data_IF_761310914315
#
_entry.id   IF_761310914315
#
_cell.length_a   1.000
_cell.length_b   1.000
_cell.length_c   1.000
_cell.angle_alpha   90.00
_cell.angle_beta   90.00
_cell.angle_gamma   90.00
#
_symmetry.space_group_name_H-M   'P 1'
#
loop_
_entity.id
_entity.type
_entity.pdbx_description
1 polymer ?
#
# COMPACT_ATOMS: atom_id res chain seq x y z
N UNK A 1 -0.12 -17.62 6.61
CA UNK A 1 -0.48 -19.07 5.82
C UNK A 1 -0.53 -18.66 4.26
N UNK A 2 0.14 -19.90 3.86
CA UNK A 2 0.47 -19.86 2.16
C UNK A 2 -1.26 -20.51 1.37
N UNK A 3 -1.90 -20.67 0.43
CA UNK A 3 -2.43 -21.58 -0.03
C UNK A 3 -2.44 -22.80 0.02
N UNK A 4 -0.92 -23.47 -0.53
CA UNK A 4 -0.38 -24.52 -0.80
C UNK A 4 -0.67 -25.51 0.85
N UNK A 5 -0.64 -24.49 2.22
CA UNK A 5 -0.69 -25.28 3.22
C UNK A 5 -1.86 -25.32 4.22
N UNK A 6 -2.86 -23.98 3.35
CA UNK A 6 -4.44 -24.55 3.87
C UNK A 6 -4.71 -25.76 3.20
N UNK A 7 -4.46 -25.67 1.35
CA UNK A 7 -5.11 -26.92 0.84
C UNK A 7 -4.61 -28.12 1.21
N UNK A 8 -3.24 -27.81 2.06
CA UNK A 8 -2.98 -29.45 2.70
C UNK A 8 -3.51 -29.96 3.75
N UNK A 9 -4.65 -29.31 4.16
CA UNK A 9 -4.87 -29.65 5.38
C UNK A 9 -6.30 -30.31 5.82
N UNK A 10 -6.47 -30.62 6.02
CA UNK A 10 -8.44 -30.79 6.39
C UNK A 10 -8.73 -29.37 6.56
N UNK A 11 -10.11 -28.93 5.88
CA UNK A 11 -10.87 -27.63 5.69
C UNK A 11 -10.89 -26.91 7.25
N UNK A 12 -11.62 -27.97 8.23
CA UNK A 12 -11.94 -27.70 9.33
C UNK A 12 -10.92 -26.79 10.56
N UNK A 13 -9.44 -27.85 10.22
CA UNK A 13 -8.23 -26.98 10.52
C UNK A 13 -7.32 -26.55 10.10
N UNK A 14 -7.45 -26.12 8.60
CA UNK A 14 -7.24 -24.85 8.21
C UNK A 14 -7.82 -23.53 8.41
N UNK A 15 -9.35 -23.83 8.41
CA UNK A 15 -9.86 -22.54 9.07
C UNK A 15 -9.84 -22.08 10.13
N UNK A 16 -9.36 -23.33 11.33
CA UNK A 16 -9.25 -23.08 13.05
C UNK A 16 -7.55 -22.06 12.44
N UNK A 17 -6.99 -22.90 12.15
CA UNK A 17 -5.38 -22.34 11.82
C UNK A 17 -5.73 -20.86 11.85
N UNK A 18 -6.23 -20.26 10.15
CA UNK A 18 -6.15 -19.60 9.65
C UNK A 18 -6.78 -18.44 10.70
N UNK A 19 -8.21 -18.70 11.14
CA UNK A 19 -8.69 -17.97 12.39
C UNK A 19 -7.86 -17.54 13.28
N UNK A 20 -7.23 -18.53 14.06
CA UNK A 20 -6.38 -18.04 15.26
C UNK A 20 -4.86 -17.11 14.50
N UNK A 21 -4.48 -17.12 13.42
CA UNK A 21 -3.42 -16.29 12.82
C UNK A 21 -3.90 -15.27 12.74
N UNK A 22 -5.07 -14.64 11.70
CA UNK A 22 -5.72 -13.49 11.65
C UNK A 22 -6.02 -12.48 13.51
N UNK A 23 -6.22 -13.19 14.12
CA UNK A 23 -6.59 -12.94 15.55
C UNK A 23 -5.66 -12.29 15.53
N UNK A 24 -4.33 -12.84 15.95
CA UNK A 24 -3.09 -12.55 16.37
C UNK A 24 -2.75 -12.01 15.59
N UNK A 25 -2.78 -11.11 14.13
CA UNK A 25 -2.49 -10.25 13.38
C UNK A 25 -3.36 -9.14 14.10
N UNK A 26 -4.19 -8.68 13.90
CA UNK A 26 -4.39 -7.97 15.06
C UNK A 26 -4.38 -7.49 16.09
N UNK A 27 -3.89 -8.51 17.30
CA UNK A 27 -3.17 -8.04 18.09
C UNK A 27 -1.75 -7.48 18.31
N UNK A 28 -1.06 -8.00 17.18
CA UNK A 28 0.45 -7.73 16.76
C UNK A 28 -0.20 -6.11 16.25
N UNK A 29 -1.18 -5.94 15.29
CA UNK A 29 -0.92 -4.86 14.39
C UNK A 29 -1.18 -3.50 15.42
N UNK A 30 -2.08 -4.05 16.51
CA UNK A 30 -2.67 -2.41 17.32
C UNK A 30 -1.04 -2.58 18.13
N UNK A 31 -0.15 -3.58 18.75
CA UNK A 31 0.96 -3.24 19.02
C UNK A 31 2.01 -2.33 18.52
N UNK A 32 1.88 -2.50 17.28
CA UNK A 32 3.01 -1.70 15.81
C UNK A 32 2.36 -0.78 16.13
N UNK A 33 0.95 -0.19 16.13
CA UNK A 33 0.34 0.94 15.81
C UNK A 33 0.86 2.12 17.10
N UNK A 34 0.54 1.35 18.17
CA UNK A 34 0.60 1.96 19.96
C UNK A 34 2.32 2.71 19.61
N UNK A 35 3.10 1.34 19.48
CA UNK A 35 4.64 1.78 19.48
C UNK A 35 4.92 2.45 18.14
N UNK A 36 4.04 3.00 16.89
CA UNK A 36 4.62 4.21 15.94
C UNK A 36 4.35 5.34 16.82
N UNK A 37 3.02 6.03 17.64
CA UNK A 37 2.44 6.84 18.52
C UNK A 37 3.76 7.30 19.78
N UNK A 38 3.74 6.15 20.17
CA UNK A 38 4.69 6.13 21.39
C UNK A 38 5.92 6.73 21.38
N UNK A 39 6.82 6.33 19.45
CA UNK A 39 8.37 6.97 19.21
C UNK A 39 8.24 7.91 18.31
N UNK A 40 7.08 8.52 17.78
CA UNK A 40 7.04 9.82 16.97
C UNK A 40 6.64 9.20 15.45
N UNK A 41 6.69 7.86 14.83
CA UNK A 41 6.33 7.58 14.30
C UNK A 41 4.65 8.01 13.64
N UNK A 42 4.60 8.84 12.67
CA UNK A 42 3.10 9.46 11.69
C UNK A 42 2.70 8.00 10.93
N UNK A 43 2.82 7.28 10.55
CA UNK A 43 2.43 6.36 10.16
C UNK A 43 2.82 5.25 9.93
N UNK A 44 1.84 4.11 9.50
CA UNK A 44 1.95 2.36 9.38
C UNK A 44 1.42 2.15 8.34
N UNK A 45 1.75 1.45 7.27
CA UNK A 45 1.38 0.42 6.74
C UNK A 45 1.23 -0.36 6.67
N UNK A 46 -0.08 -0.97 6.91
CA UNK A 46 -0.48 -2.40 7.14
C UNK A 46 0.12 -3.57 6.06
N UNK A 47 0.41 -4.65 7.05
CA UNK A 47 1.09 -5.82 5.83
C UNK A 47 -0.19 -6.44 4.88
N UNK A 48 -0.12 -6.76 3.54
CA UNK A 48 -0.83 -7.38 2.60
C UNK A 48 -1.09 -8.91 3.03
N UNK A 49 -0.62 -9.39 3.45
CA UNK A 49 -0.70 -10.76 4.59
C UNK A 49 -1.68 -10.44 5.77
N UNK A 50 -2.20 -9.30 5.88
CA UNK A 50 -2.32 -9.63 7.64
C UNK A 50 -4.02 -10.30 7.82
N UNK A 51 -4.47 -10.56 6.42
CA UNK A 51 -5.60 -11.51 6.73
C UNK A 51 -5.27 -12.74 5.53
N UNK A 52 -4.16 -13.49 5.83
CA UNK A 52 -3.57 -14.67 4.41
C UNK A 52 -4.56 -15.41 4.30
N UNK A 53 -4.84 -15.16 2.68
CA UNK A 53 -5.73 -16.32 1.77
C UNK A 53 -7.04 -16.17 1.83
N UNK A 54 -7.52 -15.37 2.97
CA UNK A 54 -9.22 -15.24 2.99
C UNK A 54 -9.75 -14.79 1.91
N UNK A 55 -8.79 -14.16 0.83
CA UNK A 55 -9.37 -13.53 -0.75
C UNK A 55 -9.49 -14.86 -1.70
N UNK A 56 -8.57 -15.51 -1.67
CA UNK A 56 -7.88 -16.38 -2.55
C UNK A 56 -9.67 -17.72 -2.76
N UNK A 57 -9.79 -17.39 -3.79
CA UNK A 57 -11.21 -18.66 -4.86
C UNK A 57 -11.18 -19.66 -4.37
N UNK A 58 -10.52 -20.22 -3.58
CA UNK A 58 -10.57 -21.66 -3.42
C UNK A 58 -11.14 -21.76 -1.57
N UNK A 59 -10.38 -20.86 -1.14
CA UNK A 59 -11.10 -20.24 0.04
C UNK A 59 -11.79 -19.89 0.43
N UNK A 60 -12.60 -18.98 -0.46
CA UNK A 60 -13.77 -18.23 -0.52
C UNK A 60 -14.09 -17.81 1.03
N UNK A 61 -13.32 -17.41 1.90
CA UNK A 61 -14.32 -17.05 3.22
C UNK A 61 -13.96 -15.57 3.35
N UNK A 62 -15.07 -15.17 4.51
CA UNK A 62 -14.99 -13.68 4.67
C UNK A 62 -14.95 -13.59 6.67
N UNK A 63 -14.23 -12.78 6.91
CA UNK A 63 -13.90 -12.76 8.24
C UNK A 63 -15.07 -13.36 9.21
N UNK A 64 -16.34 -12.60 8.85
CA UNK A 64 -17.47 -12.74 9.57
C UNK A 64 -17.86 -14.34 10.01
N UNK A 65 -17.06 -15.18 8.54
CA UNK A 65 -17.63 -16.57 8.73
C UNK A 65 -15.95 -17.51 9.51
N UNK A 66 -15.58 -16.82 9.62
CA UNK A 66 -14.67 -17.43 10.96
C UNK A 66 -15.17 -17.66 12.50
N UNK A 67 -14.61 -18.90 12.79
CA UNK A 67 -15.06 -19.55 14.17
C UNK A 67 -14.49 -18.78 15.15
N UNK A 68 -13.83 -17.75 15.06
CA UNK A 68 -13.58 -17.14 16.45
C UNK A 68 -13.77 -15.30 16.11
N UNK A 69 -15.16 -15.16 14.78
CA UNK A 69 -15.46 -13.74 14.55
C UNK A 69 -15.54 -12.69 15.99
N UNK A 70 -16.04 -13.16 17.21
CA UNK A 70 -16.06 -12.37 18.29
C UNK A 70 -15.02 -11.66 18.27
N UNK A 71 -14.13 -12.71 18.40
CA UNK A 71 -12.79 -12.52 18.75
C UNK A 71 -11.55 -11.65 18.39
N UNK A 72 -12.14 -11.73 17.11
CA UNK A 72 -11.03 -11.13 15.69
C UNK A 72 -12.01 -9.72 15.87
N UNK A 73 -13.48 -9.40 16.09
CA UNK A 73 -14.30 -8.53 15.79
C UNK A 73 -13.73 -7.28 17.18
N UNK A 74 -13.56 -7.77 18.41
CA UNK A 74 -12.96 -6.95 19.23
C UNK A 74 -11.46 -6.90 19.26
N UNK A 75 -10.46 -7.34 18.62
CA UNK A 75 -9.45 -6.90 18.19
C UNK A 75 -9.68 -6.01 17.39
N UNK A 76 -10.36 -5.64 16.05
CA UNK A 76 -10.40 -5.13 15.30
C UNK A 76 -10.87 -3.89 15.67
N UNK A 77 -11.84 -3.42 16.87
CA UNK A 77 -12.76 -2.45 17.54
C UNK A 77 -11.36 -1.91 18.27
N UNK A 78 -10.14 -2.74 19.08
CA UNK A 78 -9.11 -1.75 19.65
C UNK A 78 -8.00 -1.26 18.57
N UNK A 79 -7.97 -2.17 17.75
CA UNK A 79 -6.51 -1.32 16.31
C UNK A 79 -7.72 -0.28 16.00
N UNK A 80 -8.84 -0.13 15.78
CA UNK A 80 -9.37 0.99 15.59
C UNK A 80 -9.84 2.19 16.30
N UNK A 81 -9.83 1.87 17.52
CA UNK A 81 -9.67 2.73 18.91
C UNK A 81 -8.11 3.34 18.92
N UNK A 82 -7.32 2.37 18.69
CA UNK A 82 -5.87 2.84 18.64
C UNK A 82 -5.11 4.24 17.67
N UNK A 83 -6.32 3.59 16.37
CA UNK A 83 -6.18 4.68 15.36
C UNK A 83 -6.68 5.60 15.38
N UNK A 84 -7.76 5.83 15.83
CA UNK A 84 -8.05 7.20 16.42
C UNK A 84 -8.24 7.84 17.30
N UNK A 85 -7.36 7.02 18.31
CA UNK A 85 -6.61 8.10 19.60
C UNK A 85 -5.22 8.74 19.72
N UNK A 86 -4.61 7.28 18.85
CA UNK A 86 -2.84 8.36 18.12
C UNK A 86 -3.27 8.66 16.85
N UNK A 87 -4.30 9.13 15.93
CA UNK A 87 -3.61 9.42 14.49
C UNK A 87 -2.92 9.03 14.13
N UNK A 88 -2.27 8.12 14.36
CA UNK A 88 -1.36 7.38 13.18
C UNK A 88 -1.48 7.34 12.01
N UNK A 89 -1.67 7.55 10.87
CA UNK A 89 -2.18 7.31 9.42
C UNK A 89 -1.70 6.38 9.30
N UNK A 90 -2.97 5.51 8.42
CA UNK A 90 -2.54 3.84 8.29
C UNK A 90 -2.78 3.68 6.74
N UNK A 91 -2.10 2.91 5.71
CA UNK A 91 -2.30 3.10 4.26
C UNK A 91 -2.46 1.29 4.13
N UNK A 92 -2.08 1.04 2.96
CA UNK A 92 -1.46 -0.63 2.42
C UNK A 92 -0.86 -0.54 1.36
N UNK A 93 0.11 -1.57 0.88
CA UNK A 93 0.12 -1.73 -0.81
C UNK A 93 -0.33 -3.31 -0.53
N UNK A 94 -1.26 -3.13 -1.15
CA UNK A 94 -1.91 -5.03 -1.55
C UNK A 94 -1.09 -5.29 -2.57
N UNK A 95 -1.28 -7.13 -2.82
CA UNK A 95 -0.05 -7.89 -3.31
C UNK A 95 0.16 -7.33 -4.68
N UNK A 96 1.66 -7.72 -4.74
CA UNK A 96 2.35 -7.25 -6.11
C UNK A 96 1.72 -8.25 -7.42
N UNK A 97 1.00 -9.28 -6.87
CA UNK A 97 0.21 -10.14 -8.30
C UNK A 97 -1.12 -8.96 -8.46
N UNK A 98 -1.27 -8.17 -8.16
CA UNK A 98 -2.63 -7.11 -8.60
C UNK A 98 -2.34 -6.35 -10.20
N UNK A 99 -3.31 -6.84 -11.14
CA UNK A 99 -3.36 -6.51 -12.86
C UNK A 99 -4.16 -6.27 -12.76
N UNK A 100 -4.47 -4.77 -12.68
CA UNK A 100 -6.04 -4.21 -13.69
C UNK A 100 -6.16 -3.93 -14.73
N UNK A 101 -4.12 -4.34 -15.41
CA UNK A 101 -4.30 -4.22 -16.75
C UNK A 101 -3.89 -5.40 -17.92
N UNK A 102 -4.23 -7.01 -17.01
CA UNK A 102 -4.21 -7.87 -17.86
C UNK A 102 -5.78 -7.96 -18.67
N UNK A 103 -5.55 -9.04 -19.84
CA UNK A 103 -5.97 -9.42 -20.71
C UNK A 103 -6.73 -10.74 -20.24
N UNK A 104 -6.04 -11.47 -19.64
CA UNK A 104 -7.41 -12.41 -18.41
C UNK A 104 -7.91 -11.85 -17.33
N UNK A 105 -9.47 -12.56 -17.63
CA UNK A 105 -10.55 -11.81 -16.89
C UNK A 105 -10.19 -12.85 -15.42
N UNK A 106 -9.95 -14.06 -15.32
CA UNK A 106 -9.42 -14.96 -14.34
C UNK A 106 -8.69 -13.79 -13.22
N UNK A 107 -7.69 -12.93 -13.69
CA UNK A 107 -6.45 -12.56 -13.05
C UNK A 107 -7.08 -10.88 -12.59
N UNK A 108 -7.91 -10.76 -13.56
CA UNK A 108 -8.73 -9.17 -13.16
C UNK A 108 -9.43 -9.27 -11.96
N UNK A 109 -10.23 -10.30 -11.90
CA UNK A 109 -11.15 -10.95 -10.94
C UNK A 109 -10.64 -11.22 -9.42
N UNK A 110 -9.30 -11.68 -9.76
CA UNK A 110 -8.37 -12.17 -8.35
C UNK A 110 -7.74 -10.77 -8.08
N UNK A 111 -7.56 -9.93 -8.80
CA UNK A 111 -6.87 -8.33 -8.36
C UNK A 111 -8.22 -7.97 -7.93
N UNK A 112 -9.62 -7.65 -8.44
CA UNK A 112 -10.73 -7.23 -7.90
C UNK A 112 -10.59 -7.47 -6.43
N UNK A 113 -10.92 -9.09 -6.32
CA UNK A 113 -11.12 -9.50 -5.20
C UNK A 113 -10.18 -9.38 -3.53
N UNK A 114 -9.04 -9.17 -4.04
CA UNK A 114 -8.11 -8.61 -3.29
C UNK A 114 -8.02 -6.97 -3.12
N UNK A 115 -8.14 -5.94 -4.13
CA UNK A 115 -8.15 -4.88 -3.28
C UNK A 115 -9.95 -4.86 -2.63
N UNK A 116 -10.59 -5.27 -2.96
CA UNK A 116 -11.72 -5.23 -2.00
C UNK A 116 -11.92 -5.61 -0.70
N UNK A 117 -11.14 -7.16 -0.37
CA UNK A 117 -10.94 -7.10 0.73
C UNK A 117 -10.24 -6.37 1.59
N UNK A 118 -9.29 -5.85 1.16
CA UNK A 118 -7.98 -4.40 1.59
C UNK A 118 -9.30 -3.28 2.16
N UNK A 119 -9.78 -2.96 0.70
CA UNK A 119 -11.05 -1.76 1.36
C UNK A 119 -12.11 -2.24 2.61
N UNK A 120 -12.52 -3.81 2.45
CA UNK A 120 -13.56 -3.90 3.14
C UNK A 120 -12.94 -3.71 4.89
N UNK A 121 -11.28 -4.02 5.13
CA UNK A 121 -10.79 -4.55 6.24
C UNK A 121 -10.30 -2.87 6.51
N UNK A 122 -10.44 -1.69 5.77
CA UNK A 122 -9.80 -0.20 5.92
C UNK A 122 -11.85 0.10 6.34
N UNK A 123 -12.60 -0.20 5.51
CA UNK A 123 -14.00 -0.24 6.36
C UNK A 123 -14.30 -0.94 7.88
N UNK A 124 -13.92 -1.81 8.23
CA UNK A 124 -14.03 -2.25 9.04
C UNK A 124 -12.86 -1.64 10.59
N UNK A 125 -12.00 -0.72 9.96
CA UNK A 125 -11.24 -0.13 10.80
C UNK A 125 -11.59 1.08 11.07
N UNK A 126 -12.88 1.65 10.35
CA UNK A 126 -13.87 3.14 10.32
C UNK A 126 -12.14 3.83 9.34
N UNK A 127 -11.70 3.65 8.69
CA UNK A 127 -10.60 4.35 8.22
C UNK A 127 -11.05 5.13 7.10
N UNK A 128 -10.79 6.49 6.53
CA UNK A 128 -11.51 7.37 5.84
C UNK A 128 -11.52 6.77 4.36
N UNK A 129 -12.74 7.24 3.97
CA UNK A 129 -12.98 6.44 2.39
C UNK A 129 -12.62 8.24 1.74
N UNK A 130 -11.15 7.84 1.34
CA UNK A 130 -10.39 8.72 0.84
C UNK A 130 -8.94 8.60 0.88
N UNK A 131 -7.91 9.52 0.10
CA UNK A 131 -6.34 9.05 0.01
C UNK A 131 -5.83 9.52 1.01
N UNK A 132 -6.64 9.70 2.50
CA UNK A 132 -5.67 9.85 3.75
C UNK A 132 -5.31 8.53 4.32
N UNK A 133 -6.20 7.56 3.50
CA UNK A 133 -6.17 5.82 4.29
C UNK A 133 -5.51 5.67 2.22
N UNK A 134 -4.93 5.83 1.72
CA UNK A 134 -4.57 5.08 0.77
C UNK A 134 -4.27 3.56 0.45
N UNK A 135 -5.18 2.89 -0.90
CA UNK A 135 -4.51 1.58 -1.79
C UNK A 135 -3.58 2.09 -2.42
N UNK A 136 -2.14 1.67 -1.87
CA UNK A 136 -1.13 1.93 -3.18
C UNK A 136 -0.89 0.67 -4.18
N UNK A 137 -0.80 0.99 -4.98
CA UNK A 137 -0.81 -0.40 -6.35
C UNK A 137 0.08 0.34 -7.40
N UNK A 138 1.24 -0.61 -7.91
CA UNK A 138 1.64 -0.38 -9.08
C UNK A 138 1.39 -0.67 -10.43
N UNK A 139 1.45 0.04 -11.46
CA UNK A 139 0.90 -0.27 -13.01
C UNK A 139 2.06 -1.05 -13.63
N UNK A 140 2.19 -2.38 -13.62
CA UNK A 140 3.05 -3.37 -13.94
C UNK A 140 3.70 -3.66 -15.65
N UNK A 141 2.58 -4.04 -16.36
CA UNK A 141 2.74 -3.94 -17.55
C UNK A 141 3.50 -2.55 -18.17
N UNK A 142 4.12 -3.22 -18.90
CA UNK A 142 5.10 -2.16 -19.58
C UNK A 142 4.53 -2.51 -21.16
N UNK A 143 4.73 -1.20 -22.31
CA UNK A 143 3.75 -1.25 -23.62
C UNK A 143 3.29 -0.43 -23.85
N UNK A 144 2.44 -0.20 -24.94
CA UNK A 144 1.79 1.10 -25.22
C UNK A 144 0.91 1.74 -23.91
N UNK A 145 1.64 2.97 -23.85
CA UNK A 145 0.44 3.61 -22.14
C UNK A 145 -0.64 3.82 -22.58
N UNK A 146 -1.00 3.79 -24.41
CA UNK A 146 -2.82 4.51 -24.17
C UNK A 146 -3.19 3.23 -23.66
N UNK A 147 -3.00 1.78 -24.77
CA UNK A 147 -3.67 0.45 -24.81
C UNK A 147 -4.30 -0.17 -23.40
N UNK A 148 -2.83 0.29 -22.48
CA UNK A 148 -2.84 -0.18 -21.29
C UNK A 148 -3.78 0.61 -20.42
N UNK A 149 -3.76 1.50 -20.45
CA UNK A 149 -4.60 2.63 -19.19
C UNK A 149 -5.66 2.53 -20.00
N UNK A 150 -5.88 2.45 -20.91
CA UNK A 150 -7.62 2.27 -21.36
C UNK A 150 -8.09 0.51 -20.75
N UNK A 151 -7.36 -0.36 -21.01
CA UNK A 151 -7.66 -1.30 -20.05
C UNK A 151 -7.67 -1.25 -18.51
N UNK A 152 -7.03 -0.68 -17.72
CA UNK A 152 -6.66 -0.64 -16.35
C UNK A 152 -8.14 0.52 -16.39
N UNK A 153 -8.07 1.45 -16.76
CA UNK A 153 -9.38 2.20 -16.68
C UNK A 153 -10.71 1.79 -17.02
N UNK A 154 -11.03 0.83 -17.72
CA UNK A 154 -12.11 -0.03 -17.94
C UNK A 154 -12.38 -0.67 -16.67
N UNK A 155 -11.32 -2.09 -16.13
CA UNK A 155 -11.60 -2.30 -15.25
C UNK A 155 -11.46 -1.90 -14.02
N UNK A 156 -10.75 -0.83 -13.39
CA UNK A 156 -11.20 0.03 -12.36
C UNK A 156 -12.01 0.41 -11.99
N UNK A 157 -12.94 0.77 -13.08
CA UNK A 157 -14.42 1.40 -12.99
C UNK A 157 -15.48 0.13 -12.54
N UNK A 158 -14.85 -0.95 -12.57
CA UNK A 158 -15.78 -2.09 -11.89
C UNK A 158 -15.33 -2.92 -10.60
N UNK A 159 -14.04 -1.95 -9.90
CA UNK A 159 -14.02 -1.85 -8.80
C UNK A 159 -15.31 -0.97 -7.59
N UNK A 160 -15.23 -1.92 -6.27
CA UNK A 160 -16.21 -0.68 -5.55
C UNK A 160 -16.02 0.65 -5.10
N UNK A 161 -16.89 1.22 -5.21
CA UNK A 161 -16.24 2.36 -4.43
C UNK A 161 -15.13 3.02 -3.48
N UNK A 162 -15.32 2.26 -2.67
CA UNK A 162 -14.48 2.27 -1.39
C UNK A 162 -13.05 1.83 -1.51
N UNK A 163 -12.86 1.26 -2.85
CA UNK A 163 -11.67 0.86 -3.69
C UNK A 163 -11.04 2.18 -3.99
N UNK A 164 -11.99 2.80 -4.73
CA UNK A 164 -12.04 3.89 -5.84
C UNK A 164 -11.50 4.95 -5.54
N UNK A 165 -12.15 5.22 -4.03
CA UNK A 165 -11.59 6.39 -3.45
C UNK A 165 -10.64 6.59 -2.89
N UNK A 166 -9.55 5.24 -2.31
CA UNK A 166 -8.86 5.38 -1.85
C UNK A 166 -7.21 4.84 -2.41
N UNK A 167 -7.47 4.07 -4.21
CA UNK A 167 -6.52 3.58 -5.29
C UNK A 167 -5.72 4.81 -4.93
N UNK A 168 -4.46 4.83 -5.03
CA UNK A 168 -3.49 5.74 -5.55
C UNK A 168 -2.45 4.89 -6.48
N UNK A 169 -1.50 5.12 -8.07
CA UNK A 169 -0.88 4.45 -8.63
C UNK A 169 0.98 4.84 -8.09
N UNK A 170 1.70 4.07 -7.75
CA UNK A 170 3.42 4.10 -7.59
C UNK A 170 3.84 4.42 -8.75
N UNK A 171 4.80 5.33 -9.08
CA UNK A 171 5.88 5.19 -10.06
C UNK A 171 6.32 3.45 -10.18
N UNK A 172 6.92 3.44 -11.05
CA UNK A 172 7.66 1.95 -11.30
C UNK A 172 8.89 2.02 -10.93
N UNK A 173 9.46 0.81 -10.77
CA UNK A 173 11.03 0.75 -10.55
C UNK A 173 11.78 0.42 -12.11
N UNK A 174 11.30 -0.26 -13.26
CA UNK A 174 11.78 -0.49 -13.72
C UNK A 174 12.67 0.64 -15.11
N UNK A 175 13.91 0.33 -15.14
CA UNK A 175 14.64 0.63 -15.75
C UNK A 175 14.53 1.48 -17.27
N UNK A 176 13.87 2.69 -17.36
CA UNK A 176 13.19 3.16 -18.63
C UNK A 176 11.79 2.69 -18.62
N UNK A 177 10.76 2.21 -17.98
CA UNK A 177 9.59 1.09 -18.27
C UNK A 177 8.82 2.24 -18.06
N UNK A 178 7.76 2.07 -18.47
CA UNK A 178 6.05 2.60 -19.02
C UNK A 178 6.12 3.67 -18.20
N UNK A 179 5.86 3.50 -17.31
CA UNK A 179 5.15 4.06 -15.52
C UNK A 179 5.86 4.96 -14.94
N UNK A 180 6.75 6.30 -15.67
CA UNK A 180 6.62 7.48 -14.66
C UNK A 180 5.69 8.12 -14.56
N UNK A 181 6.16 8.85 -13.23
CA UNK A 181 5.33 10.06 -12.94
C UNK A 181 4.46 10.88 -13.98
N UNK A 182 5.05 11.26 -14.68
CA UNK A 182 4.63 11.94 -15.90
C UNK A 182 3.63 11.05 -17.04
N UNK A 183 3.65 10.00 -17.00
CA UNK A 183 3.14 8.43 -17.59
C UNK A 183 1.63 8.40 -16.73
N UNK A 184 1.88 8.19 -15.33
CA UNK A 184 0.99 7.95 -14.44
C UNK A 184 -0.16 9.04 -14.42
N UNK A 185 0.77 10.34 -14.51
CA UNK A 185 -0.29 11.59 -14.36
C UNK A 185 -1.30 11.51 -15.83
N UNK A 186 -0.66 11.96 -17.23
CA UNK A 186 -1.10 11.79 -18.42
C UNK A 186 -2.15 10.85 -18.36
N UNK A 187 -1.97 9.79 -18.17
CA UNK A 187 -3.04 8.47 -18.46
C UNK A 187 -3.68 7.98 -17.31
N UNK A 188 -3.40 8.15 -16.37
CA UNK A 188 -4.36 8.19 -14.83
C UNK A 188 -5.19 9.03 -13.89
N UNK A 189 -4.27 10.08 -13.46
CA UNK A 189 -4.48 11.23 -13.14
C UNK A 189 -5.52 12.45 -14.01
N UNK A 190 -5.32 12.47 -15.25
CA UNK A 190 -5.97 13.66 -16.27
C UNK A 190 -7.37 12.67 -16.52
N UNK A 191 -7.25 11.68 -16.51
CA UNK A 191 -8.77 11.09 -17.20
C UNK A 191 -9.47 11.10 -16.05
N UNK A 192 -9.09 10.04 -14.79
CA UNK A 192 -9.48 9.37 -13.83
C UNK A 192 -9.65 9.78 -12.70
N UNK A 193 -8.45 11.12 -12.06
CA UNK A 193 -8.49 11.12 -10.66
C UNK A 193 -7.43 10.63 -10.11
N UNK A 194 -6.95 9.91 -10.52
CA UNK A 194 -6.33 8.93 -9.44
C UNK A 194 -4.97 9.37 -9.34
N UNK A 195 -4.39 9.69 -7.72
CA UNK A 195 -2.97 10.55 -7.61
C UNK A 195 -2.05 9.26 -8.15
N UNK A 196 -0.55 10.12 -8.05
CA UNK A 196 0.37 9.46 -8.59
C UNK A 196 1.33 9.29 -7.29
N UNK A 197 1.57 8.28 -6.61
CA UNK A 197 2.65 8.20 -5.40
C UNK A 197 3.94 8.20 -6.01
N UNK A 198 4.66 9.25 -5.78
CA UNK A 198 6.34 9.27 -6.18
C UNK A 198 6.97 8.28 -4.87
N UNK A 199 8.07 7.64 -5.70
CA UNK A 199 9.10 7.25 -4.41
C UNK A 199 10.10 7.60 -4.88
N UNK A 200 11.15 7.74 -4.29
CA UNK A 200 12.48 8.42 -4.52
C UNK A 200 13.39 7.31 -4.97
N UNK A 201 13.44 6.18 -4.68
CA UNK A 201 14.23 4.85 -5.82
C UNK A 201 13.79 4.44 -6.85
N UNK A 202 12.44 4.73 -6.98
CA UNK A 202 12.28 4.41 -7.99
C UNK A 202 11.62 5.76 -9.18
N UNK A 203 11.57 6.72 -9.09
CA UNK A 203 11.74 7.45 -9.55
C UNK A 203 13.70 8.11 -10.72
N UNK A 204 14.14 7.07 -10.04
CA UNK A 204 15.69 7.24 -10.48
C UNK A 204 16.24 6.51 -11.51
N UNK A 205 15.27 5.64 -11.83
CA UNK A 205 15.02 4.21 -12.76
C UNK A 205 14.23 4.82 -13.49
N UNK A 206 13.11 5.37 -12.99
CA UNK A 206 11.82 5.70 -14.33
C UNK A 206 11.52 6.79 -14.60
N UNK A 207 12.44 8.08 -14.63
CA UNK A 207 11.42 9.67 -14.53
C UNK A 207 11.90 9.87 -16.07
N UNK A 208 12.18 9.31 -16.99
CA UNK A 208 12.19 9.72 -18.18
C UNK A 208 12.79 11.23 -18.55
N UNK A 209 14.14 11.02 -17.95
CA UNK A 209 14.90 12.60 -17.75
C UNK A 209 14.52 13.75 -17.32
N UNK A 210 13.36 13.40 -16.24
CA UNK A 210 12.63 14.44 -15.45
C UNK A 210 14.04 14.82 -14.09
N UNK A 211 14.05 15.75 -13.88
CA UNK A 211 14.10 15.63 -12.34
C UNK A 211 13.85 15.46 -11.39
N UNK A 212 14.17 14.68 -10.45
CA UNK A 212 13.85 14.19 -8.98
C UNK A 212 12.32 15.57 -8.61
N UNK A 213 12.60 16.73 -8.35
CA UNK A 213 11.96 17.66 -8.19
C UNK A 213 11.15 17.70 -9.01
N UNK A 214 10.67 17.84 -9.89
CA UNK A 214 10.00 17.68 -11.33
C UNK A 214 9.06 16.46 -10.85
N UNK A 215 9.29 15.39 -10.60
CA UNK A 215 8.80 14.00 -10.89
C UNK A 215 7.57 14.19 -9.32
N UNK A 216 8.40 15.02 -8.01
CA UNK A 216 7.90 14.67 -7.16
C UNK A 216 6.73 16.10 -6.98
N UNK A 217 6.73 17.45 -8.10
CA UNK A 217 5.57 18.77 -7.79
C UNK A 217 4.61 17.90 -8.58
N UNK A 218 5.43 17.16 -9.85
CA UNK A 218 4.24 16.68 -10.50
C UNK A 218 3.17 15.63 -9.22
N UNK A 219 3.98 14.90 -9.06
CA UNK A 219 2.94 14.10 -8.40
C UNK A 219 2.42 14.22 -7.16
N UNK A 220 2.85 15.32 -6.23
CA UNK A 220 2.15 16.20 -5.36
C UNK A 220 0.58 16.91 -5.89
N UNK A 221 1.24 17.91 -7.13
CA UNK A 221 0.06 18.04 -7.36
C UNK A 221 -1.27 17.52 -8.19
N UNK A 222 -1.20 15.61 -7.91
CA UNK A 222 -2.40 15.18 -8.16
C UNK A 222 -3.15 14.75 -6.63
N UNK A 223 -2.39 14.72 -5.39
CA UNK A 223 -3.40 14.89 -4.38
C UNK A 223 -4.09 15.65 -3.54
N UNK A 224 -5.51 15.27 -3.65
CA UNK A 224 -6.26 16.10 -2.86
C UNK A 224 -5.98 16.54 -1.41
N UNK A 225 -4.99 15.45 -0.76
CA UNK A 225 -4.78 15.65 0.18
C UNK A 225 -3.41 15.76 0.73
N UNK A 226 -3.17 16.09 1.97
CA UNK A 226 -1.57 15.51 2.39
C UNK A 226 -1.11 14.02 1.69
N UNK A 227 0.15 14.55 0.25
CA UNK A 227 0.40 13.20 0.32
C UNK A 227 0.62 11.96 1.36
N UNK A 228 0.94 10.72 0.82
CA UNK A 228 1.58 9.64 0.80
C UNK A 228 2.47 9.39 0.30
N UNK A 229 3.93 9.57 0.14
CA UNK A 229 4.78 9.30 -0.87
C UNK A 229 5.60 8.08 -0.34
N UNK A 230 6.31 7.42 -1.21
CA UNK A 230 7.42 6.57 -0.57
C UNK A 230 9.00 6.79 -0.48
N UNK A 231 9.37 6.49 0.06
CA UNK A 231 10.74 6.59 0.34
C UNK A 231 11.82 5.56 0.80
N UNK A 232 12.68 5.53 -0.14
CA UNK A 232 13.59 4.36 -0.14
C UNK A 232 15.07 4.77 -0.89
N UNK A 233 16.15 4.40 -0.43
CA UNK A 233 17.66 3.91 -0.61
C UNK A 233 18.17 3.17 -2.02
N UNK A 234 19.02 2.89 -2.47
CA UNK A 234 19.44 1.72 -3.29
C UNK A 234 20.68 1.56 -2.64
N UNK A 235 20.74 -0.13 -2.59
CA UNK A 235 22.30 -0.17 -2.55
C UNK A 235 23.02 -0.07 -3.67
N UNK A 236 24.69 0.69 -4.05
CA UNK A 236 25.22 0.72 -4.99
C UNK A 236 24.42 0.64 -6.50
N UNK A 237 23.69 2.11 -6.33
CA UNK A 237 22.84 1.98 -7.74
C UNK A 237 21.92 0.66 -8.10
N UNK A 238 21.27 0.28 -7.35
CA UNK A 238 20.48 -0.52 -7.94
C UNK A 238 19.10 -0.66 -7.36
N UNK A 239 18.18 -1.23 -7.38
CA UNK A 239 16.76 -0.94 -7.13
C UNK A 239 16.71 -2.16 -5.81
N UNK A 240 17.73 -2.61 -5.48
CA UNK A 240 17.89 -3.48 -3.79
C UNK A 240 17.89 -2.17 -2.80
N UNK A 241 16.70 -2.15 -1.65
CA UNK A 241 16.29 -1.31 -0.78
C UNK A 241 17.83 -1.56 0.42
N UNK A 242 18.19 -0.28 0.53
CA UNK A 242 19.44 -0.19 1.39
C UNK A 242 18.69 -0.69 2.97
N UNK A 243 19.47 -1.11 3.95
CA UNK A 243 19.25 -1.64 5.86
C UNK A 243 19.21 0.03 6.00
N UNK A 244 19.76 1.05 5.60
CA UNK A 244 19.80 2.13 6.40
C UNK A 244 19.69 3.80 5.28
N UNK A 245 19.29 4.39 5.70
CA UNK A 245 19.30 5.85 4.93
C UNK A 245 21.03 6.40 5.35
N UNK A 246 21.17 6.79 4.33
CA UNK A 246 22.37 7.88 3.96
C UNK A 246 21.99 9.70 4.09
N UNK A 247 20.64 9.18 3.43
CA UNK A 247 20.05 11.10 3.42
C UNK A 247 18.57 10.66 4.63
N UNK A 248 18.40 11.98 4.08
CA UNK A 248 16.50 12.11 4.67
C UNK A 248 16.18 12.43 3.63
N UNK A 249 14.45 12.08 3.67
CA UNK A 249 13.49 12.07 2.73
C UNK A 249 13.53 13.65 2.03
N UNK A 250 13.67 13.95 1.04
CA UNK A 250 13.34 16.12 0.74
C UNK A 250 12.04 16.20 0.20
N UNK A 251 11.29 16.60 1.19
CA UNK A 251 9.93 17.06 0.74
C UNK A 251 9.94 18.75 0.20
N UNK A 252 11.23 18.55 -0.27
CA UNK A 252 11.27 20.26 -0.66
C UNK A 252 10.14 21.25 -0.74
N UNK A 253 10.04 21.48 0.48
CA UNK A 253 9.30 22.65 1.13
C UNK A 253 7.80 22.27 1.09
N UNK A 254 7.27 21.06 0.92
CA UNK A 254 6.14 20.65 1.03
C UNK A 254 5.71 19.61 2.30
N UNK A 255 4.11 19.54 3.21
CA UNK A 255 3.61 18.71 3.80
C UNK A 255 3.69 17.64 3.15
N UNK A 256 4.30 16.53 3.41
CA UNK A 256 4.04 15.05 2.94
C UNK A 256 4.43 14.11 3.86
N UNK A 257 3.62 12.78 4.08
CA UNK A 257 3.90 11.47 4.50
C UNK A 257 4.89 10.80 3.85
N UNK A 258 6.27 10.05 4.16
CA UNK A 258 7.12 9.46 3.71
C UNK A 258 6.56 7.92 4.17
N UNK A 259 6.45 6.51 3.85
CA UNK A 259 6.54 5.41 3.76
C UNK A 259 7.87 5.14 3.56
N UNK A 260 8.37 4.78 4.49
CA UNK A 260 9.87 4.20 4.75
C UNK A 260 9.91 2.71 3.99
N UNK A 261 10.67 2.94 2.92
CA UNK A 261 10.97 1.21 2.42
C UNK A 261 12.47 0.46 2.69
N UNK A 262 12.67 1.01 4.14
CA UNK A 262 14.07 0.64 4.13
C UNK A 262 13.95 -0.57 5.35
N UNK A 263 14.57 -1.72 5.16
CA UNK A 263 15.40 -3.14 5.60
C UNK A 263 15.29 -2.59 7.39
N UNK A 264 15.90 -1.51 7.40
CA UNK A 264 16.31 -1.57 8.90
C UNK A 264 14.85 -0.55 9.67
N UNK A 265 13.42 -1.20 8.84
CA UNK A 265 12.24 -0.77 9.28
C UNK A 265 12.27 0.84 10.37
N UNK A 266 11.65 0.48 11.48
CA UNK A 266 11.65 1.49 12.55
C UNK A 266 13.01 2.12 13.08
N UNK A 267 14.16 1.14 12.63
CA UNK A 267 15.32 1.89 13.06
C UNK A 267 15.91 2.71 12.23
N UNK A 268 15.45 2.83 11.07
CA UNK A 268 15.60 3.00 10.23
C UNK A 268 15.20 4.80 9.69
N UNK A 269 13.57 4.55 10.44
CA UNK A 269 12.79 5.63 10.62
C UNK A 269 13.75 6.59 11.89
N UNK A 270 14.15 6.27 12.86
CA UNK A 270 14.53 6.64 14.33
C UNK A 270 15.92 7.41 14.08
N UNK A 271 16.55 6.77 12.70
CA UNK A 271 17.73 7.02 11.99
C UNK A 271 16.98 8.59 11.27
N UNK A 272 16.17 8.72 10.69
CA UNK A 272 15.81 10.25 9.71
C UNK A 272 15.06 11.06 10.95
N UNK A 273 14.76 10.56 12.22
CA UNK A 273 13.98 11.38 12.72
C UNK A 273 14.99 12.50 13.96
N UNK A 274 15.56 11.51 14.16
CA UNK A 274 16.99 11.77 14.86
C UNK A 274 17.84 12.65 14.00
N UNK A 275 18.38 12.79 12.88
CA UNK A 275 18.67 13.36 11.91
C UNK A 275 18.10 14.67 11.81
N UNK A 276 16.98 14.46 11.74
CA UNK A 276 15.85 15.94 10.99
C UNK A 276 16.00 17.09 12.45
N UNK A 277 15.97 16.20 13.71
CA UNK A 277 16.24 17.30 14.84
C UNK A 277 17.62 17.72 15.23
N UNK A 278 18.43 17.40 14.67
CA UNK A 278 20.18 17.75 14.91
C UNK A 278 20.26 18.85 13.78
N UNK A 279 19.15 19.19 12.63
CA UNK A 279 19.44 20.20 11.66
C UNK A 279 18.54 21.28 11.82
N UNK A 280 17.76 21.60 12.95
CA UNK A 280 16.91 22.38 13.16
C UNK A 280 18.11 23.17 14.68
#
# INVERSE_FOLDING_TARGET
MTYTRFAALPRIDAVRILSERILNNFVVTNRIIQHCADTGIAGYRLSSSLTPVIDHPDVNLRLDQLPNWTDIRAALDTVAATIKRTGVRVSAHPSEFITLTSTNETAVANSIRDLTSHAELFDLLGLPLDYRSPLNIHCRQDGDPAEISARFLSNFNRLPKNVQSRLVLEVNDNVNGTWSVSNLHKYFFVPAGIPVTYDSLHCKFCNHGNSDSADFHLAYSTWPTIPLFHYSEGIDNTRKHAMMPLNSPNSYGKPVFFDVELKGKDHAVYHILNNANKNQ
#
